data_IF_756627830026
#
_entry.id   IF_756627830026
#
_cell.length_a   1.000
_cell.length_b   1.000
_cell.length_c   1.000
_cell.angle_alpha   90.00
_cell.angle_beta   90.00
_cell.angle_gamma   90.00
#
_symmetry.space_group_name_H-M   'P 1'
#
loop_
_entity.id
_entity.type
_entity.pdbx_description
1 polymer ?
#
# COMPACT_ATOMS: atom_id res chain seq x y z
N UNK A 1 -54.25 9.89 -32.10
CA UNK A 1 -53.19 10.26 -30.81
C UNK A 1 -53.12 9.55 -29.80
N UNK A 2 -54.47 8.83 -29.69
CA UNK A 2 -54.13 7.78 -28.49
C UNK A 2 -53.51 6.59 -28.71
N UNK A 3 -53.49 5.93 -29.63
CA UNK A 3 -53.21 4.74 -29.76
C UNK A 3 -51.68 5.41 -30.09
N UNK A 4 -50.84 6.23 -30.64
CA UNK A 4 -49.51 6.75 -30.21
C UNK A 4 -49.03 7.11 -28.92
N UNK A 5 -49.61 7.53 -27.92
CA UNK A 5 -49.99 7.69 -26.62
C UNK A 5 -50.03 5.88 -25.60
N UNK A 6 -50.32 5.14 -25.79
CA UNK A 6 -50.62 3.89 -25.89
C UNK A 6 -49.60 3.26 -26.16
N UNK A 7 -49.02 3.06 -27.04
CA UNK A 7 -47.47 2.90 -27.67
C UNK A 7 -46.12 3.18 -27.00
N UNK A 8 -46.27 4.56 -26.73
CA UNK A 8 -45.49 5.04 -25.79
C UNK A 8 -45.34 4.52 -24.83
N UNK A 9 -46.51 4.85 -24.13
CA UNK A 9 -46.16 3.90 -22.44
C UNK A 9 -46.12 2.59 -22.23
N UNK A 10 -46.08 1.96 -23.60
CA UNK A 10 -45.83 0.50 -23.14
C UNK A 10 -44.95 0.49 -23.62
N UNK A 11 -44.04 1.02 -24.86
CA UNK A 11 -42.67 1.14 -25.07
C UNK A 11 -41.28 1.42 -23.94
N UNK A 12 -42.05 2.53 -22.82
CA UNK A 12 -41.54 3.31 -21.64
C UNK A 12 -41.85 1.86 -20.39
N UNK A 13 -42.93 1.29 -20.38
CA UNK A 13 -43.19 0.31 -19.67
C UNK A 13 -42.18 -0.76 -19.62
N UNK A 14 -41.84 -1.13 -21.18
CA UNK A 14 -40.67 -1.75 -21.45
C UNK A 14 -39.26 -1.96 -21.03
N UNK A 15 -39.04 -0.73 -21.47
CA UNK A 15 -37.58 0.16 -20.94
C UNK A 15 -37.70 0.18 -19.54
N UNK A 16 -38.78 0.71 -18.79
CA UNK A 16 -38.40 0.63 -17.24
C UNK A 16 -38.34 -1.20 -16.74
N UNK A 17 -38.66 -1.48 -17.39
CA UNK A 17 -38.54 -3.29 -16.76
C UNK A 17 -37.46 -3.88 -17.33
N UNK A 18 -36.89 -3.61 -18.15
CA UNK A 18 -35.40 -4.00 -18.79
C UNK A 18 -33.97 -3.13 -18.42
N UNK A 19 -34.56 -2.48 -17.53
CA UNK A 19 -33.03 -1.53 -16.62
C UNK A 19 -32.72 -2.59 -15.63
N UNK A 20 -31.15 -3.34 -16.28
CA UNK A 20 -31.02 -4.38 -15.35
C UNK A 20 -30.76 -3.50 -13.93
N UNK A 21 -31.36 -4.28 -13.15
CA UNK A 21 -30.71 -3.78 -12.08
C UNK A 21 -28.68 -3.87 -12.00
N UNK A 22 -28.24 -3.13 -12.05
CA UNK A 22 -26.74 -3.39 -11.48
C UNK A 22 -26.46 -4.23 -10.50
N UNK A 23 -26.67 -5.40 -10.35
CA UNK A 23 -26.86 -6.41 -8.64
C UNK A 23 -25.69 -5.25 -8.07
N UNK A 24 -26.19 -4.25 -7.67
CA UNK A 24 -24.91 -3.82 -5.93
C UNK A 24 -24.56 -4.60 -5.96
N UNK A 25 -23.21 -5.16 -5.84
CA UNK A 25 -22.22 -6.54 -5.27
C UNK A 25 -22.56 -6.40 -3.80
N UNK A 26 -23.72 -7.59 -3.67
CA UNK A 26 -24.29 -7.60 -2.46
C UNK A 26 -22.67 -7.83 -1.22
N UNK A 27 -22.67 -7.26 -0.56
CA UNK A 27 -21.60 -6.65 0.38
C UNK A 27 -21.92 -7.94 1.47
N UNK A 28 -20.71 -8.90 1.51
CA UNK A 28 -21.20 -10.52 1.88
C UNK A 28 -21.84 -10.19 3.62
N UNK A 29 -23.10 -10.71 3.49
CA UNK A 29 -23.13 -10.26 4.88
C UNK A 29 -22.18 -11.26 5.91
N UNK A 30 -21.91 -11.00 6.99
CA UNK A 30 -20.71 -11.03 7.38
C UNK A 30 -21.47 -11.78 9.02
N UNK A 31 -22.12 -12.65 9.59
CA UNK A 31 -22.39 -13.15 10.40
C UNK A 31 -21.16 -13.26 11.44
N UNK A 32 -20.68 -11.91 11.94
CA UNK A 32 -19.44 -11.52 12.90
C UNK A 32 -20.49 -11.55 14.20
N UNK A 33 -20.55 -12.43 15.26
CA UNK A 33 -20.22 -11.75 16.60
C UNK A 33 -19.24 -11.40 17.05
N UNK A 34 -19.91 -9.81 17.14
CA UNK A 34 -18.50 -9.04 17.80
C UNK A 34 -18.07 -9.02 18.59
N UNK A 35 -17.65 -10.25 19.56
CA UNK A 35 -16.84 -10.96 20.16
C UNK A 35 -15.84 -11.93 19.85
N UNK A 36 -15.59 -12.22 18.62
CA UNK A 36 -15.03 -12.79 17.79
C UNK A 36 -13.83 -12.69 17.16
N UNK A 37 -14.07 -11.13 16.67
CA UNK A 37 -12.95 -10.63 16.07
C UNK A 37 -12.90 -9.73 16.99
N UNK A 38 -11.52 -9.26 18.06
CA UNK A 38 -11.08 -8.27 18.41
C UNK A 38 -10.53 -7.62 17.32
N UNK A 39 -10.32 -6.98 16.06
CA UNK A 39 -9.48 -6.27 15.65
C UNK A 39 -9.08 -4.81 16.77
N UNK A 40 -8.64 -5.02 17.94
CA UNK A 40 -7.83 -3.96 18.72
C UNK A 40 -6.79 -3.67 18.04
N UNK A 41 -6.45 -4.19 17.12
CA UNK A 41 -4.63 -3.87 16.98
C UNK A 41 -4.15 -4.32 15.94
N UNK A 42 -3.93 -3.31 14.83
CA UNK A 42 -3.53 -4.04 13.49
C UNK A 42 -2.20 -3.31 12.97
N UNK A 43 -1.43 -4.42 12.60
CA UNK A 43 -0.17 -3.91 12.10
C UNK A 43 -0.27 -4.08 10.49
N UNK A 44 0.48 -3.39 9.77
CA UNK A 44 0.63 -3.74 7.98
C UNK A 44 2.57 -3.45 7.88
N UNK A 45 2.72 -4.50 7.48
CA UNK A 45 3.95 -5.10 6.85
C UNK A 45 4.08 -4.96 5.05
N UNK A 46 5.18 -4.45 4.71
CA UNK A 46 4.62 -4.27 2.98
C UNK A 46 5.72 -3.52 2.60
N UNK A 47 5.78 -3.26 1.18
CA UNK A 47 6.28 -1.87 0.45
C UNK A 47 5.79 -0.69 0.00
N UNK A 48 5.71 -0.06 -0.92
CA UNK A 48 5.57 0.97 -1.47
C UNK A 48 3.42 0.86 -1.46
N UNK A 49 3.10 0.00 -1.66
CA UNK A 49 1.61 -0.11 -1.94
C UNK A 49 1.22 0.17 -0.33
N UNK A 50 1.58 -0.39 0.48
CA UNK A 50 1.16 -0.33 2.11
C UNK A 50 1.85 0.85 2.34
N UNK A 51 2.60 1.72 2.33
CA UNK A 51 3.24 2.82 2.56
C UNK A 51 2.73 4.22 2.01
N UNK A 52 1.88 4.01 1.16
CA UNK A 52 0.69 4.73 0.14
C UNK A 52 1.92 5.35 -0.87
N UNK A 53 2.68 4.69 -1.21
CA UNK A 53 3.40 5.63 -2.40
C UNK A 53 2.92 6.24 -3.76
N UNK A 54 2.39 6.83 -3.94
CA UNK A 54 2.34 7.54 -5.24
C UNK A 54 2.79 8.85 -5.79
N UNK A 55 2.43 8.74 -7.40
CA UNK A 55 3.32 10.13 -7.40
C UNK A 55 4.86 10.07 -7.87
N UNK A 56 5.47 8.70 -7.63
CA UNK A 56 7.10 9.24 -7.47
C UNK A 56 7.30 9.97 -5.79
N UNK A 57 6.30 8.84 -4.75
CA UNK A 57 6.84 9.71 -3.59
C UNK A 57 5.94 9.40 -2.25
N UNK A 58 6.03 10.14 -1.30
CA UNK A 58 4.80 9.96 -0.11
C UNK A 58 4.60 11.38 0.31
N UNK A 59 3.33 11.63 0.45
CA UNK A 59 2.76 12.73 0.74
C UNK A 59 1.49 12.70 1.44
N UNK A 60 0.95 13.06 2.69
CA UNK A 60 -0.12 12.55 3.32
C UNK A 60 -1.56 13.05 3.16
N UNK A 61 -1.15 13.64 1.58
CA UNK A 61 -2.82 13.46 0.92
C UNK A 61 -3.11 12.06 -0.44
N UNK A 62 -1.93 11.94 -0.21
CA UNK A 62 -2.23 10.57 -1.42
C UNK A 62 -1.98 9.31 -0.35
N UNK A 63 -1.01 9.48 0.81
CA UNK A 63 -1.13 8.31 1.77
C UNK A 63 -2.32 7.80 2.61
N UNK A 64 -3.28 8.66 2.75
CA UNK A 64 -4.67 8.32 3.53
C UNK A 64 -5.66 7.64 2.25
N UNK A 65 -5.21 7.72 0.74
CA UNK A 65 -5.51 6.56 -0.05
C UNK A 65 -4.93 5.06 0.16
N UNK A 66 -4.46 5.10 0.98
CA UNK A 66 -3.52 3.62 0.88
C UNK A 66 -4.69 2.76 1.76
N UNK A 67 -4.74 1.32 1.01
CA UNK A 67 -5.14 0.23 1.93
C UNK A 67 -5.22 0.32 3.20
N UNK A 68 -4.32 0.31 4.18
CA UNK A 68 -3.99 0.51 5.34
C UNK A 68 -4.59 1.23 5.83
N UNK A 69 -4.60 2.65 5.04
CA UNK A 69 -5.55 3.43 6.24
C UNK A 69 -7.20 3.31 5.98
N UNK A 70 -7.69 3.14 4.31
CA UNK A 70 -8.51 2.62 4.32
C UNK A 70 -9.21 1.43 5.34
N UNK A 71 -8.27 0.31 5.32
CA UNK A 71 -8.56 -0.63 6.27
C UNK A 71 -9.07 0.04 7.84
N UNK A 72 -8.09 1.35 8.39
CA UNK A 72 -7.82 1.37 9.74
C UNK A 72 -9.18 2.62 9.79
N UNK A 73 -9.73 3.35 8.49
CA UNK A 73 -11.09 4.04 8.35
C UNK A 73 -12.00 3.06 8.49
N UNK A 74 -12.39 2.04 7.83
CA UNK A 74 -13.40 1.13 8.28
C UNK A 74 -13.69 0.21 9.27
N UNK A 75 -12.63 0.22 10.03
CA UNK A 75 -12.30 -0.42 11.31
C UNK A 75 -12.91 0.98 12.39
N UNK A 76 -13.24 2.25 11.79
CA UNK A 76 -13.84 2.94 13.23
C UNK A 76 -12.43 3.38 13.59
N UNK A 77 -10.68 3.19 13.51
CA UNK A 77 -9.83 3.24 14.41
C UNK A 77 -8.79 4.21 13.66
N UNK A 78 -9.31 4.78 12.19
CA UNK A 78 -8.05 5.34 11.46
C UNK A 78 -7.66 6.67 12.91
N UNK A 79 -8.46 7.52 13.51
CA UNK A 79 -7.91 8.04 14.19
C UNK A 79 -6.37 7.80 15.55
N UNK A 80 -6.68 6.27 15.89
CA UNK A 80 -5.72 5.69 16.43
C UNK A 80 -4.47 5.14 15.21
N UNK A 81 -4.53 4.61 14.73
CA UNK A 81 -3.92 3.97 13.43
C UNK A 81 -2.65 5.46 13.16
N UNK A 82 -1.03 4.69 13.50
CA UNK A 82 -0.57 5.76 12.83
C UNK A 82 0.49 5.02 12.10
N UNK A 83 0.82 5.83 10.53
CA UNK A 83 1.25 5.94 9.88
C UNK A 83 2.78 6.79 9.60
N UNK A 84 3.40 6.75 8.98
CA UNK A 84 4.60 7.55 8.39
C UNK A 84 3.86 8.43 7.57
N UNK A 85 3.57 10.16 8.18
CA UNK A 85 2.81 11.33 7.56
C UNK A 85 3.49 11.89 6.95
N UNK A 86 3.90 11.99 5.76
CA UNK A 86 4.64 13.45 5.08
C UNK A 86 3.92 14.46 4.74
N UNK A 87 4.23 15.36 5.36
CA UNK A 87 3.96 16.94 4.89
C UNK A 87 4.40 17.14 3.61
N UNK A 88 3.47 18.42 3.08
CA UNK A 88 3.42 19.31 2.08
C UNK A 88 5.02 19.55 1.93
N UNK A 89 6.09 19.18 0.88
CA UNK A 89 5.78 19.04 -0.43
C UNK A 89 5.34 17.11 -0.71
N UNK A 90 6.02 16.85 0.23
CA UNK A 90 6.41 14.97 0.10
C UNK A 90 7.68 14.55 -0.28
N UNK A 91 7.91 13.58 0.04
CA UNK A 91 9.52 13.33 -0.41
C UNK A 91 9.08 12.09 -1.37
N UNK A 92 10.03 12.53 -2.79
CA UNK A 92 10.30 11.72 -3.61
C UNK A 92 11.20 10.91 -3.48
N UNK A 93 11.23 10.03 -4.89
CA UNK A 93 13.30 9.12 -5.23
C UNK A 93 13.72 10.10 -5.85
N UNK A 94 13.68 11.44 -5.72
CA UNK A 94 14.53 11.90 -6.28
C UNK A 94 15.06 13.23 -5.29
N UNK A 95 16.49 12.61 -5.07
CA UNK A 95 16.62 13.86 -3.66
C UNK A 95 16.19 15.37 -3.81
N UNK A 96 16.14 15.94 -2.51
CA UNK A 96 15.76 17.18 -2.53
C UNK A 96 14.16 17.76 -2.67
N UNK A 97 13.41 17.13 -4.10
CA UNK A 97 12.31 17.28 -4.44
C UNK A 97 11.06 16.31 -3.77
N UNK A 98 9.52 17.36 -4.22
CA UNK A 98 8.88 16.51 -3.97
C UNK A 98 7.96 16.07 -4.62
N UNK A 99 6.87 15.28 -4.07
CA UNK A 99 6.43 14.47 -5.03
C UNK A 99 5.99 14.68 -6.44
N UNK A 100 5.74 13.84 -6.82
CA UNK A 100 5.27 14.75 -8.60
C UNK A 100 3.95 15.22 -8.75
N UNK A 101 3.64 15.96 -9.45
CA UNK A 101 2.29 16.60 -9.84
C UNK A 101 1.69 16.81 -11.23
N UNK A 102 0.52 16.89 -12.03
CA UNK A 102 -0.15 16.61 -12.92
C UNK A 102 -0.45 18.71 -12.94
N UNK A 103 0.25 19.42 -13.99
CA UNK A 103 -0.43 20.55 -13.96
C UNK A 103 -1.27 20.66 -15.18
N UNK A 104 -2.82 20.46 -14.51
CA UNK A 104 -3.44 20.65 -16.00
C UNK A 104 -3.96 21.77 -17.08
N UNK A 105 -3.29 22.72 -16.38
CA UNK A 105 -2.91 24.08 -17.18
C UNK A 105 -1.68 24.12 -18.31
N UNK A 106 -0.63 23.26 -18.20
CA UNK A 106 0.66 23.48 -18.71
C UNK A 106 0.27 22.09 -19.77
N UNK A 107 -0.08 20.81 -18.98
CA UNK A 107 0.07 19.34 -19.30
C UNK A 107 1.33 19.19 -18.96
N UNK A 108 2.02 19.74 -17.45
CA UNK A 108 3.52 19.05 -17.46
C UNK A 108 3.47 18.39 -16.16
N UNK A 109 4.34 16.94 -16.18
CA UNK A 109 3.95 16.57 -14.54
C UNK A 109 5.68 17.34 -13.69
N UNK A 110 5.25 17.27 -13.12
CA UNK A 110 6.60 18.36 -11.89
C UNK A 110 6.69 18.27 -10.98
N UNK A 111 7.51 17.69 -9.78
CA UNK A 111 7.67 17.57 -8.44
C UNK A 111 7.31 19.14 -7.78
N UNK A 112 6.27 18.71 -6.92
CA UNK A 112 5.65 19.69 -5.90
C UNK A 112 7.02 20.55 -5.12
N UNK A 113 6.92 21.73 -5.18
CA UNK A 113 8.29 22.43 -4.51
C UNK A 113 9.52 21.82 -4.43
N UNK A 114 10.27 21.83 -3.70
CA UNK A 114 11.68 21.76 -3.11
C UNK A 114 12.01 21.13 -1.60
N UNK A 115 12.53 20.76 -1.06
CA UNK A 115 12.63 19.95 0.52
C UNK A 115 14.41 19.96 0.37
N UNK A 116 14.50 19.77 1.82
CA UNK A 116 16.02 19.36 2.51
C UNK A 116 16.45 18.61 3.27
N UNK A 117 14.92 18.78 4.16
CA UNK A 117 14.91 17.49 5.49
C UNK A 117 14.17 16.67 4.95
N UNK A 118 13.89 15.54 4.57
CA UNK A 118 13.07 14.38 4.92
C UNK A 118 12.12 14.49 6.02
N UNK A 119 13.23 14.45 7.36
CA UNK A 119 12.76 14.30 8.46
C UNK A 119 11.99 15.02 9.22
N UNK A 120 12.25 16.10 8.71
CA UNK A 120 11.41 17.87 8.90
C UNK A 120 9.98 17.44 8.62
N UNK A 121 9.68 17.18 7.49
CA UNK A 121 8.19 16.49 6.61
C UNK A 121 7.86 15.47 7.72
N UNK A 122 8.27 15.10 8.05
CA UNK A 122 7.39 13.45 9.18
C UNK A 122 6.76 14.16 10.36
N UNK A 123 5.12 14.10 10.17
CA UNK A 123 4.42 14.66 11.09
C UNK A 123 4.27 14.14 12.69
N UNK A 124 4.63 13.06 12.61
CA UNK A 124 4.70 12.07 13.54
C UNK A 124 5.97 11.52 14.14
N UNK A 125 6.99 12.25 13.45
CA UNK A 125 8.36 11.76 14.00
C UNK A 125 8.60 11.68 15.47
N UNK A 126 8.27 12.19 16.33
CA UNK A 126 8.53 11.83 17.43
C UNK A 126 7.21 10.99 17.98
N UNK A 127 6.33 10.08 17.41
CA UNK A 127 5.61 9.19 18.14
C UNK A 127 7.00 8.25 19.17
N UNK A 128 6.27 7.97 20.23
CA UNK A 128 7.23 7.45 21.12
C UNK A 128 6.87 5.39 21.07
N UNK A 129 6.52 5.09 19.57
CA UNK A 129 6.48 3.64 19.61
C UNK A 129 6.81 3.46 18.06
N UNK A 130 6.78 2.21 17.43
CA UNK A 130 6.60 1.88 15.89
C UNK A 130 5.45 2.48 15.45
N UNK A 131 5.69 2.97 14.14
CA UNK A 131 4.25 2.77 13.70
C UNK A 131 3.45 1.25 12.76
N UNK A 132 1.93 1.81 13.01
CA UNK A 132 1.30 0.28 12.62
C UNK A 132 1.46 0.30 10.96
N UNK A 133 1.55 1.30 10.24
CA UNK A 133 2.19 0.82 8.88
C UNK A 133 3.82 0.96 9.15
N UNK A 134 4.21 -0.31 8.36
CA UNK A 134 5.66 -0.42 8.54
C UNK A 134 5.80 -0.74 7.08
N UNK A 135 4.98 -0.24 6.15
CA UNK A 135 5.29 -0.25 4.27
C UNK A 135 6.21 0.10 4.36
N UNK A 136 7.23 0.44 3.53
CA UNK A 136 8.57 0.66 3.18
C UNK A 136 8.82 0.79 1.68
N UNK A 137 8.67 2.07 1.07
CA UNK A 137 8.94 1.92 -0.58
C UNK A 137 9.87 1.13 -1.31
N UNK A 138 9.69 0.11 -2.33
CA UNK A 138 10.73 -0.27 -2.44
C UNK A 138 11.64 -1.28 -1.83
N UNK A 139 10.92 -1.74 -0.70
CA UNK A 139 11.46 -3.11 0.18
C UNK A 139 11.27 -4.20 -0.24
N UNK A 140 11.99 -5.26 -0.54
CA UNK A 140 12.04 -6.26 -0.63
C UNK A 140 11.69 -7.66 0.41
N UNK A 141 11.16 -8.92 0.30
CA UNK A 141 11.07 -9.74 1.45
C UNK A 141 12.23 -9.33 2.35
N UNK A 142 13.41 -9.97 1.91
CA UNK A 142 14.55 -9.86 2.23
C UNK A 142 14.80 -8.83 3.25
N UNK A 143 15.04 -7.80 2.61
CA UNK A 143 15.08 -6.09 3.34
C UNK A 143 14.31 -6.09 4.48
N UNK A 144 12.51 -6.49 4.25
CA UNK A 144 11.81 -6.13 5.51
C UNK A 144 12.35 -7.09 6.81
N UNK A 145 13.14 -8.57 6.56
CA UNK A 145 13.58 -9.42 7.43
C UNK A 145 15.23 -8.98 8.11
N UNK A 146 15.41 -8.44 7.41
CA UNK A 146 17.18 -8.34 7.75
C UNK A 146 17.58 -6.47 7.95
N UNK A 147 17.28 -5.66 7.07
CA UNK A 147 17.50 -4.21 7.33
C UNK A 147 16.60 -3.43 8.06
N UNK A 148 17.63 -2.86 9.11
CA UNK A 148 16.96 -1.83 10.00
C UNK A 148 17.35 -0.48 9.18
N UNK A 149 18.04 -0.59 8.52
CA UNK A 149 18.96 0.92 7.67
C UNK A 149 18.41 0.85 6.11
N UNK A 150 18.88 2.17 5.90
CA UNK A 150 18.95 2.25 4.13
C UNK A 150 20.14 1.69 3.91
N UNK A 151 21.30 2.05 4.35
CA UNK A 151 22.65 1.36 4.30
C UNK A 151 22.01 -0.24 4.05
N UNK A 152 22.01 -0.88 4.67
CA UNK A 152 21.48 -2.25 4.91
C UNK A 152 20.42 -2.37 3.70
N UNK A 153 20.10 -1.87 3.12
CA UNK A 153 18.70 -2.34 1.91
C UNK A 153 18.97 -0.91 0.72
N UNK A 154 20.34 -1.30 -0.03
CA UNK A 154 20.66 -0.71 -1.02
C UNK A 154 20.89 0.77 -1.36
N UNK A 155 21.08 1.38 -0.10
CA UNK A 155 21.15 2.84 0.37
C UNK A 155 19.62 3.59 0.22
N UNK A 156 18.28 2.67 0.58
CA UNK A 156 17.09 3.13 0.69
C UNK A 156 16.65 3.91 1.59
N UNK A 157 16.63 5.23 1.64
CA UNK A 157 16.48 5.90 2.65
C UNK A 157 15.27 5.94 3.16
N UNK A 158 14.05 5.18 2.76
CA UNK A 158 12.33 5.14 3.17
C UNK A 158 12.94 4.53 4.87
N UNK A 159 13.58 3.53 4.35
CA UNK A 159 14.22 2.65 5.74
C UNK A 159 14.39 3.65 7.09
N UNK A 160 15.33 4.65 6.99
CA UNK A 160 15.78 5.26 7.69
C UNK A 160 14.58 6.32 8.24
N UNK A 161 13.60 6.97 7.52
CA UNK A 161 12.91 7.68 7.72
C UNK A 161 11.22 6.79 8.55
N UNK A 162 11.32 5.85 7.70
CA UNK A 162 9.99 4.92 8.32
C UNK A 162 10.16 4.11 9.40
N UNK A 163 11.45 3.53 9.60
CA UNK A 163 11.91 2.74 10.91
C UNK A 163 12.39 3.81 12.15
N UNK A 164 13.06 4.92 11.60
CA UNK A 164 13.11 5.64 12.58
C UNK A 164 14.56 5.33 13.06
N UNK A 165 15.25 4.62 13.25
CA UNK A 165 16.47 3.96 14.26
C UNK A 165 17.35 5.08 14.09
N UNK A 166 18.59 5.64 15.25
CA UNK A 166 18.07 3.93 16.28
C UNK A 166 17.55 4.22 17.00
N UNK A 167 16.37 5.18 17.03
CA UNK A 167 15.59 5.37 18.08
C UNK A 167 14.73 4.30 18.64
N UNK A 168 14.46 2.99 17.91
CA UNK A 168 13.88 1.71 18.16
C UNK A 168 15.14 0.55 17.67
N UNK A 169 16.31 0.64 18.26
CA UNK A 169 17.45 -0.10 18.76
C UNK A 169 17.71 -0.86 17.68
N UNK A 170 17.81 -0.14 16.65
CA UNK A 170 18.31 -0.76 15.29
C UNK A 170 17.08 -1.81 14.97
N UNK A 171 15.86 -1.65 15.43
CA UNK A 171 14.95 -3.07 14.83
C UNK A 171 14.84 -2.58 13.39
N UNK A 172 14.59 -4.07 12.36
CA UNK A 172 14.08 -4.07 11.40
C UNK A 172 12.44 -3.97 11.31
N UNK A 173 11.89 -4.18 10.20
CA UNK A 173 10.49 -3.84 9.74
C UNK A 173 9.22 -4.83 10.57
N UNK A 174 10.19 -6.30 10.74
CA UNK A 174 9.21 -7.34 11.42
C UNK A 174 9.18 -6.93 12.85
N UNK A 175 10.93 -6.64 13.00
CA UNK A 175 10.93 -6.82 14.80
C UNK A 175 10.44 -5.38 15.23
N UNK A 176 10.10 -4.21 14.72
CA UNK A 176 8.92 -3.22 15.00
C UNK A 176 7.62 -3.41 15.37
N UNK A 177 7.54 -4.37 14.08
CA UNK A 177 6.27 -5.40 14.25
C UNK A 177 6.14 -6.18 15.62
N UNK A 178 6.82 -6.95 15.94
CA UNK A 178 6.54 -7.85 16.64
C UNK A 178 6.53 -7.05 18.24
N UNK A 179 7.32 -5.58 18.33
CA UNK A 179 7.62 -4.95 19.24
C UNK A 179 5.81 -4.24 19.95
N UNK A 180 5.12 -4.41 18.35
CA UNK A 180 3.87 -3.90 18.36
C UNK A 180 2.87 -4.11 18.83
N UNK A 181 3.29 -5.51 18.97
CA UNK A 181 2.39 -6.75 19.91
C UNK A 181 0.79 -7.06 19.07
N UNK A 182 0.80 -6.71 18.33
CA UNK A 182 -0.71 -6.73 17.61
C UNK A 182 -1.70 -7.83 17.53
N UNK A 183 -2.88 -7.79 17.31
CA UNK A 183 -3.63 -8.86 17.51
C UNK A 183 -4.01 -9.87 15.94
N UNK A 184 -3.56 -8.63 14.92
CA UNK A 184 -3.27 -9.22 13.33
C UNK A 184 -2.26 -8.14 12.65
N UNK A 185 -1.34 -8.71 11.88
CA UNK A 185 -0.50 -8.42 11.48
C UNK A 185 -1.26 -8.98 9.51
N UNK A 186 -1.48 -7.47 9.01
CA UNK A 186 -1.55 -7.94 6.88
C UNK A 186 -0.19 -7.26 6.59
N UNK A 187 0.06 -9.07 5.88
CA UNK A 187 1.60 -8.85 4.79
C UNK A 187 1.01 -8.88 3.46
N UNK A 188 2.01 -7.34 3.18
CA UNK A 188 1.85 -7.93 1.42
C UNK A 188 3.21 -7.03 1.21
N UNK A 189 4.47 -8.34 0.89
CA UNK A 189 5.72 -8.41 0.74
C UNK A 189 5.33 -9.42 -0.88
N UNK A 190 6.50 -9.38 -1.52
CA UNK A 190 7.09 -10.40 -2.29
C UNK A 190 7.01 -9.40 -3.83
N UNK A 191 6.31 -8.77 -4.48
CA UNK A 191 6.37 -7.78 -5.27
C UNK A 191 7.35 -6.96 -5.57
N UNK A 192 8.01 -6.53 -4.64
CA UNK A 192 9.38 -5.97 -5.22
C UNK A 192 10.45 -7.14 -5.67
N UNK A 193 10.04 -8.36 -5.05
CA UNK A 193 11.07 -9.48 -5.34
C UNK A 193 11.26 -10.13 -6.79
N UNK A 194 10.19 -9.36 -7.40
CA UNK A 194 10.03 -9.50 -9.23
C UNK A 194 9.90 -8.53 -9.86
N UNK A 195 9.34 -7.04 -9.31
CA UNK A 195 9.32 -6.50 -9.58
C UNK A 195 10.48 -5.86 -10.67
N UNK A 196 11.35 -5.53 -9.95
CA UNK A 196 12.81 -4.85 -10.17
C UNK A 196 12.95 -5.93 -12.20
N UNK A 197 12.66 -6.79 -12.29
CA UNK A 197 12.83 -7.49 -13.78
C UNK A 197 11.89 -7.25 -14.69
N UNK A 198 10.89 -6.55 -14.43
CA UNK A 198 9.80 -6.44 -14.84
C UNK A 198 10.24 -4.62 -15.81
N UNK A 199 10.80 -4.25 -14.10
CA UNK A 199 10.82 -2.69 -14.79
C UNK A 199 12.54 -2.41 -15.46
N UNK A 200 13.20 -3.29 -15.31
CA UNK A 200 14.40 -3.70 -15.54
C UNK A 200 14.80 -4.25 -17.64
N UNK A 201 13.43 -4.27 -18.10
CA UNK A 201 13.71 -4.90 -19.17
C UNK A 201 13.79 -6.17 -19.74
N UNK A 202 13.42 -6.98 -18.45
CA UNK A 202 13.50 -8.33 -18.45
C UNK A 202 14.25 -9.04 -17.83
N UNK A 203 15.38 -8.24 -16.90
CA UNK A 203 16.79 -8.61 -16.37
C UNK A 203 16.22 -9.33 -15.05
N UNK A 204 16.40 -11.08 -15.50
CA UNK A 204 15.97 -12.11 -14.94
C UNK A 204 16.44 -12.11 -13.29
N UNK A 205 18.21 -11.53 -13.36
CA UNK A 205 18.87 -11.47 -12.21
C UNK A 205 18.51 -10.57 -11.25
N UNK A 206 16.99 -9.64 -11.34
CA UNK A 206 16.68 -8.76 -10.54
C UNK A 206 15.83 -9.95 -9.86
N UNK A 207 15.22 -11.12 -9.90
CA UNK A 207 14.22 -11.78 -9.70
C UNK A 207 14.99 -12.51 -8.63
N UNK A 208 14.54 -12.15 -7.11
CA UNK A 208 14.61 -13.33 -6.04
C UNK A 208 14.60 -14.68 -6.52
N UNK A 209 15.94 -15.13 -6.30
CA UNK A 209 15.95 -16.72 -6.24
C UNK A 209 14.10 -17.55 -5.46
N UNK A 210 13.79 -18.48 -6.15
CA UNK A 210 12.58 -18.86 -5.61
C UNK A 210 13.07 -19.39 -4.09
N UNK A 211 13.93 -20.27 -4.07
CA UNK A 211 14.18 -21.12 -2.56
C UNK A 211 14.85 -20.06 -1.93
N UNK A 212 15.27 -19.11 -2.17
CA UNK A 212 15.29 -18.31 -0.99
C UNK A 212 14.42 -17.09 -0.32
N UNK A 213 13.41 -16.74 -1.96
CA UNK A 213 12.15 -16.43 -1.45
C UNK A 213 11.35 -17.39 -0.11
N UNK A 214 10.90 -18.56 -0.71
CA UNK A 214 10.71 -19.38 -0.20
C UNK A 214 10.95 -19.66 1.54
N UNK A 215 12.39 -19.49 1.61
CA UNK A 215 13.21 -19.81 2.82
C UNK A 215 12.91 -18.64 3.53
N UNK A 216 13.16 -17.39 3.00
CA UNK A 216 12.92 -15.97 3.99
C UNK A 216 10.96 -15.88 4.21
N UNK A 217 10.62 -16.24 3.22
CA UNK A 217 8.79 -16.29 3.31
C UNK A 217 8.71 -17.41 4.72
N UNK A 218 8.94 -18.44 5.19
CA UNK A 218 9.53 -19.11 5.78
C UNK A 218 9.47 -18.69 7.07
N UNK A 219 10.98 -17.73 7.23
CA UNK A 219 11.34 -17.03 8.54
C UNK A 219 10.40 -15.86 8.60
N UNK A 220 10.12 -15.57 7.93
CA UNK A 220 8.63 -14.23 7.83
C UNK A 220 7.69 -14.74 9.22
N UNK A 221 7.11 -15.69 8.80
CA UNK A 221 5.62 -16.27 9.39
C UNK A 221 6.38 -16.98 10.38
N UNK A 222 7.56 -17.24 10.72
CA UNK A 222 7.89 -18.21 12.06
C UNK A 222 8.28 -16.85 13.21
N UNK A 223 8.67 -15.84 12.63
CA UNK A 223 9.12 -14.70 13.74
C UNK A 223 7.33 -13.86 14.05
N UNK A 224 6.94 -13.62 12.48
CA UNK A 224 5.14 -13.02 13.16
C UNK A 224 4.44 -14.23 13.94
N UNK A 225 4.39 -15.52 14.22
CA UNK A 225 4.06 -15.94 14.77
C UNK A 225 4.16 -16.33 16.35
N UNK A 226 5.70 -16.18 16.33
CA UNK A 226 5.80 -15.25 17.89
C UNK A 226 5.28 -14.55 19.06
N UNK A 227 4.30 -13.82 18.07
CA UNK A 227 3.05 -12.43 18.36
C UNK A 227 2.37 -12.91 19.71
N UNK A 228 2.09 -12.77 20.61
CA UNK A 228 1.25 -12.98 21.34
C UNK A 228 0.94 -14.57 21.72
N UNK A 229 2.46 -14.69 21.60
CA UNK A 229 2.37 -15.97 21.99
C UNK A 229 1.62 -17.26 21.22
N UNK A 230 1.63 -16.69 19.94
CA UNK A 230 1.20 -17.51 18.71
C UNK A 230 -0.45 -17.11 18.55
N UNK A 231 -1.16 -16.08 19.23
CA UNK A 231 -2.41 -15.46 19.06
C UNK A 231 -2.66 -14.60 18.10
N UNK A 232 -1.44 -14.48 17.33
CA UNK A 232 -1.24 -13.99 16.42
C UNK A 232 -2.28 -14.09 15.13
N UNK A 233 -3.09 -12.96 14.37
CA UNK A 233 -3.90 -13.19 13.01
C UNK A 233 -3.29 -12.74 12.12
N UNK A 234 -3.01 -13.45 10.95
CA UNK A 234 -1.89 -13.25 10.12
C UNK A 234 -2.88 -13.49 8.43
N UNK A 235 -2.73 -12.07 8.14
CA UNK A 235 -3.38 -12.42 6.37
C UNK A 235 -2.04 -12.15 5.32
N UNK A 236 -2.17 -12.28 4.46
CA UNK A 236 -1.11 -12.62 3.67
C UNK A 236 -2.08 -12.36 2.53
N UNK A 237 -1.36 -11.26 1.57
CA UNK A 237 -1.70 -11.28 0.20
C UNK A 237 -1.04 -11.73 -0.91
N UNK A 238 -1.55 -12.21 -2.19
CA UNK A 238 -0.69 -12.32 -2.85
C UNK A 238 0.27 -11.56 -3.47
N UNK A 239 0.92 -12.00 -4.56
CA UNK A 239 2.00 -11.13 -5.33
C UNK A 239 1.06 -11.03 -6.52
N UNK A 240 0.57 -9.75 -6.71
CA UNK A 240 0.02 -9.27 -8.23
C UNK A 240 0.82 -9.85 -9.24
N UNK A 241 0.53 -9.96 -10.42
CA UNK A 241 1.08 -10.40 -11.66
C UNK A 241 1.84 -9.01 -11.69
N UNK A 242 3.09 -8.88 -11.87
CA UNK A 242 3.82 -7.38 -12.06
C UNK A 242 4.11 -7.61 -13.54
N UNK A 243 3.66 -8.10 -14.61
CA UNK A 243 3.39 -7.96 -15.65
C UNK A 243 1.95 -6.87 -16.21
N UNK A 244 1.31 -6.73 -15.29
CA UNK A 244 0.18 -6.14 -15.59
C UNK A 244 0.27 -4.50 -15.57
N UNK A 245 1.06 -4.12 -14.94
CA UNK A 245 1.20 -2.64 -14.87
C UNK A 245 0.96 -2.05 -16.21
N UNK A 246 0.55 -0.51 -15.94
CA UNK A 246 0.80 0.15 -17.21
C UNK A 246 2.16 0.36 -17.88
N UNK A 247 3.45 0.41 -17.16
CA UNK A 247 5.15 0.59 -17.59
C UNK A 247 5.26 -0.55 -18.72
N UNK A 248 4.98 -1.87 -18.72
CA UNK A 248 5.18 -3.21 -19.14
C UNK A 248 3.73 -3.05 -20.38
N UNK A 249 3.37 -2.36 -20.60
CA UNK A 249 1.63 -2.90 -21.27
C UNK A 249 1.74 -0.97 -22.37
N UNK A 250 0.96 -1.30 -23.69
CA UNK A 250 0.73 -0.75 -24.23
C UNK A 250 -0.80 -0.34 -23.65
N UNK A 251 -0.83 0.94 -24.09
CA UNK A 251 -1.95 1.82 -23.84
C UNK A 251 -2.62 1.24 -25.16
N UNK A 252 -3.64 0.43 -25.28
CA UNK A 252 -4.54 0.30 -26.19
C UNK A 252 -4.83 1.50 -27.11
N UNK A 253 -4.81 1.67 -28.94
CA UNK A 253 -4.70 2.48 -29.59
C UNK A 253 -6.41 3.13 -29.24
N UNK A 254 -7.54 2.81 -29.10
CA UNK A 254 -8.56 3.07 -28.59
C UNK A 254 -8.68 4.30 -28.19
N UNK A 255 -7.70 4.81 -27.11
CA UNK A 255 -8.04 5.61 -26.43
C UNK A 255 -7.29 7.20 -26.85
N UNK A 256 -6.45 7.02 -27.89
CA UNK A 256 -5.64 8.49 -28.69
C UNK A 256 -6.55 8.25 -29.96
N UNK A 257 -7.52 7.33 -30.71
CA UNK A 257 -7.92 8.08 -31.61
C UNK A 257 -8.53 9.73 -31.97
N UNK A 258 -7.47 10.72 -32.15
CA UNK A 258 -8.00 11.88 -32.32
C UNK A 258 -8.62 12.24 -33.73
#
# INVERSE_FOLDING_TARGET
MMKKLITFLILFALLAFTACDLETPEQPQLNISSKQLALSKVVFIGNSLTAGFQSAGLVKDLQKNSFPYLIAQQMGNAHEFQMPLIDDPGISIMPGAGVLSFNPSTGEIAPRGNYTNPTALLLNATLPRPYDNLGIPGATLKQALDAATGVQADTNSFFDLILRNPNFANMTMVEQAQVLNPTFVIVWLGNNDVLGAAVSGGDLTQITPAQDFQADYGRLLQELAKIREGNVGIILANIPNVTDIPYVNLLDDLVYKT
#
